data_IF_883256100783
#
_entry.id   IF_883256100783
#
_cell.length_a   1.000
_cell.length_b   1.000
_cell.length_c   1.000
_cell.angle_alpha   90.00
_cell.angle_beta   90.00
_cell.angle_gamma   90.00
#
_symmetry.space_group_name_H-M   'P 1'
#
loop_
_entity.id
_entity.type
_entity.pdbx_description
1 polymer ?
#
# COMPACT_ATOMS: atom_id res chain seq x y z
N UNK A 1 -13.17 1.68 -0.67
CA UNK A 1 -12.10 0.81 -1.64
C UNK A 1 -12.13 2.08 -3.22
N UNK A 2 -11.31 1.65 -3.33
CA UNK A 2 -11.01 2.54 -4.94
C UNK A 2 -9.99 1.46 -6.20
N UNK A 3 -10.54 1.48 -7.48
CA UNK A 3 -9.34 1.59 -8.21
C UNK A 3 -8.72 2.76 -8.72
N UNK A 4 -7.99 2.40 -8.18
CA UNK A 4 -6.60 3.51 -8.16
C UNK A 4 -6.01 4.05 -9.30
N UNK A 5 -6.18 3.34 -10.45
CA UNK A 5 -5.50 3.15 -12.01
C UNK A 5 -5.60 5.06 -12.62
N UNK A 6 -6.34 5.55 -12.97
CA UNK A 6 -6.95 7.05 -13.51
C UNK A 6 -6.86 8.03 -12.25
N UNK A 7 -6.37 7.50 -11.37
CA UNK A 7 -6.29 8.41 -9.84
C UNK A 7 -4.84 8.98 -9.91
N UNK A 8 -4.31 10.47 -9.56
CA UNK A 8 -3.21 10.92 -8.96
C UNK A 8 -3.01 10.85 -7.56
N UNK A 9 -3.34 9.78 -7.20
CA UNK A 9 -3.17 9.00 -5.67
C UNK A 9 -4.19 9.54 -4.71
N UNK A 10 -4.13 8.98 -3.48
CA UNK A 10 -5.20 9.54 -2.48
C UNK A 10 -5.94 10.99 -2.24
N UNK A 11 -4.65 11.60 -1.58
CA UNK A 11 -4.35 12.83 -1.14
C UNK A 11 -4.64 13.92 -2.10
N UNK A 12 -5.77 14.87 -1.61
CA UNK A 12 -6.06 16.17 -2.22
C UNK A 12 -5.02 16.81 -2.61
N UNK A 13 -4.71 16.91 -4.00
CA UNK A 13 -3.71 18.35 -4.34
C UNK A 13 -4.41 19.47 -5.08
N UNK A 14 -4.23 20.61 -5.07
CA UNK A 14 -4.04 21.91 -5.59
C UNK A 14 -4.17 22.06 -7.30
N UNK A 15 -3.51 21.15 -8.01
CA UNK A 15 -3.11 20.96 -9.37
C UNK A 15 -4.33 19.96 -10.09
N UNK A 16 -4.56 18.92 -9.88
CA UNK A 16 -5.13 18.29 -10.02
C UNK A 16 -7.09 17.76 -9.30
N UNK A 17 -7.86 17.53 -9.65
CA UNK A 17 -9.37 17.34 -9.22
C UNK A 17 -9.26 15.91 -9.25
N UNK A 18 -8.50 15.03 -10.16
CA UNK A 18 -8.35 13.31 -10.00
C UNK A 18 -7.52 12.76 -8.73
N UNK A 19 -8.18 12.89 -7.58
CA UNK A 19 -7.84 12.71 -6.05
C UNK A 19 -8.78 11.70 -5.38
N UNK A 20 -8.60 10.83 -4.56
CA UNK A 20 -9.40 9.72 -3.90
C UNK A 20 -10.08 10.89 -2.49
N UNK A 21 -9.87 11.64 -2.05
CA UNK A 21 -9.65 12.62 -1.61
C UNK A 21 -11.07 13.64 -2.05
N UNK A 22 -10.66 14.39 -2.90
CA UNK A 22 -11.25 15.23 -3.64
C UNK A 22 -12.79 14.46 -4.27
N UNK A 23 -12.92 13.45 -4.43
CA UNK A 23 -14.07 12.86 -5.02
C UNK A 23 -14.65 12.50 -3.48
N UNK A 24 -14.12 11.85 -2.68
CA UNK A 24 -14.67 11.92 -1.14
C UNK A 24 -15.49 13.41 -0.82
N UNK A 25 -14.27 14.07 -0.45
CA UNK A 25 -14.99 15.55 -0.29
C UNK A 25 -16.10 16.34 -0.65
N UNK A 26 -15.87 15.87 -2.32
CA UNK A 26 -16.90 16.19 -3.28
C UNK A 26 -18.68 15.54 -2.77
N UNK A 27 -18.32 14.13 -2.19
CA UNK A 27 -19.89 13.61 -2.13
C UNK A 27 -19.78 13.84 -0.74
N UNK A 28 -19.25 14.10 0.24
CA UNK A 28 -19.51 14.35 1.47
C UNK A 28 -20.01 15.61 2.07
N UNK A 29 -19.29 16.50 1.30
CA UNK A 29 -20.65 17.67 1.75
C UNK A 29 -21.69 18.04 0.39
N UNK A 30 -21.82 17.18 -0.91
CA UNK A 30 -23.00 17.26 -1.51
C UNK A 30 -24.26 16.57 -1.07
N UNK A 31 -23.65 15.74 0.02
CA UNK A 31 -24.49 14.33 0.67
C UNK A 31 -24.99 15.35 1.84
N UNK A 32 -24.58 17.06 1.94
CA UNK A 32 -24.52 17.57 3.60
C UNK A 32 -24.58 16.95 4.56
N UNK A 33 -23.17 15.71 4.62
CA UNK A 33 -22.77 14.69 5.76
C UNK A 33 -21.55 15.52 6.52
N UNK A 34 -20.92 16.54 6.03
CA UNK A 34 -19.64 17.34 6.51
C UNK A 34 -20.19 18.94 6.19
N UNK A 35 -19.44 19.99 7.04
CA UNK A 35 -19.44 20.87 6.49
C UNK A 35 -17.82 21.51 5.50
N UNK A 36 -17.25 21.11 6.21
CA UNK A 36 -15.65 21.10 5.54
C UNK A 36 -14.69 19.81 5.94
N UNK A 37 -13.77 19.95 5.26
CA UNK A 37 -12.47 19.13 5.45
C UNK A 37 -11.67 19.22 6.94
N UNK A 38 -11.97 20.95 7.02
CA UNK A 38 -11.25 20.99 8.09
C UNK A 38 -11.86 20.98 9.94
N UNK A 39 -13.06 20.99 9.82
CA UNK A 39 -13.90 20.87 10.80
C UNK A 39 -14.59 19.60 10.74
N UNK A 40 -13.86 18.75 10.30
CA UNK A 40 -14.69 17.06 10.35
C UNK A 40 -13.71 15.88 11.04
N UNK A 41 -12.55 16.09 11.47
CA UNK A 41 -11.73 15.68 12.73
C UNK A 41 -11.30 14.69 11.41
N UNK A 42 -10.95 14.83 10.11
CA UNK A 42 -10.39 13.54 9.45
C UNK A 42 -9.35 13.27 9.49
N UNK A 43 -9.36 12.03 9.86
CA UNK A 43 -8.17 10.88 9.58
C UNK A 43 -7.41 9.97 8.18
N UNK A 44 -6.85 9.33 8.34
CA UNK A 44 -6.57 8.41 6.81
C UNK A 44 -5.65 7.33 7.14
N UNK A 45 -6.36 6.24 7.15
CA UNK A 45 -5.11 4.79 7.93
C UNK A 45 -3.76 5.00 7.20
N UNK A 46 -3.92 5.64 5.92
CA UNK A 46 -2.26 5.43 5.19
C UNK A 46 -2.67 6.25 3.49
N UNK A 47 -1.61 6.81 3.27
CA UNK A 47 -1.40 7.57 1.74
C UNK A 47 -1.07 6.29 0.94
N UNK A 48 -2.01 6.31 -0.06
CA UNK A 48 -1.78 5.35 -1.55
C UNK A 48 -1.27 6.80 -2.58
N UNK A 49 0.18 6.11 -3.27
CA UNK A 49 0.28 6.97 -4.30
C UNK A 49 -0.76 6.95 -5.91
N UNK A 50 -0.17 7.80 -6.63
CA UNK A 50 -0.51 7.39 -8.05
C UNK A 50 -0.84 6.27 -8.27
N UNK A 51 -2.32 5.63 -8.80
CA UNK A 51 -2.18 4.40 -9.63
C UNK A 51 -2.42 3.13 -8.76
N UNK A 52 -2.36 3.59 -6.98
CA UNK A 52 -2.44 2.43 -6.50
C UNK A 52 -3.78 2.07 -6.19
N UNK A 53 -4.06 1.41 -6.02
CA UNK A 53 -5.78 0.66 -5.64
C UNK A 53 -5.90 0.61 -4.28
N UNK A 54 -6.57 0.27 -3.66
CA UNK A 54 -6.96 0.18 -2.44
C UNK A 54 -8.83 -0.84 -2.43
N UNK A 55 -8.13 -1.92 -1.16
CA UNK A 55 -9.73 -2.68 -1.06
C UNK A 55 -10.46 -2.08 0.15
N UNK A 56 -9.20 -2.07 1.15
CA UNK A 56 -8.96 -1.52 2.64
C UNK A 56 -8.83 -0.81 2.96
N UNK A 57 -9.16 0.72 2.05
CA UNK A 57 -8.41 1.80 2.66
C UNK A 57 -9.32 2.19 3.77
N UNK A 58 -9.30 2.98 5.02
CA UNK A 58 -10.18 3.22 5.97
C UNK A 58 -10.16 4.71 6.92
N UNK A 59 -10.83 5.40 6.79
CA UNK A 59 -10.99 6.50 7.08
C UNK A 59 -11.67 7.05 8.32
N UNK A 60 -11.16 7.82 9.68
CA UNK A 60 -12.16 8.31 10.59
C UNK A 60 -12.71 9.87 10.46
N UNK A 61 -13.66 10.00 10.67
CA UNK A 61 -14.13 11.62 10.32
C UNK A 61 -15.24 11.73 10.93
N UNK A 62 -15.73 13.11 11.75
CA UNK A 62 -17.17 13.22 12.27
C UNK A 62 -18.47 13.66 11.21
N UNK A 63 -19.31 13.05 11.32
CA UNK A 63 -20.31 12.92 10.29
C UNK A 63 -21.76 13.43 10.82
N UNK A 64 -22.53 14.18 10.16
CA UNK A 64 -23.57 14.76 11.22
C UNK A 64 -24.47 13.55 11.05
N UNK A 65 -24.97 13.05 12.30
CA UNK A 65 -26.02 11.95 12.39
C UNK A 65 -27.39 12.01 12.04
N UNK A 66 -28.21 11.55 12.16
CA UNK A 66 -29.87 11.89 12.35
C UNK A 66 -30.30 11.21 13.97
N UNK A 67 -29.24 11.11 14.77
CA UNK A 67 -29.60 10.62 15.99
C UNK A 67 -29.56 12.02 16.81
N UNK A 68 -30.05 12.45 17.53
CA UNK A 68 -30.24 12.98 19.00
C UNK A 68 -28.80 12.93 20.03
N UNK A 69 -28.31 13.78 20.56
CA UNK A 69 -27.62 13.80 21.28
C UNK A 69 -27.62 13.22 22.47
N UNK A 70 -28.91 12.92 23.38
CA UNK A 70 -29.15 11.64 24.03
C UNK A 70 -29.10 10.92 23.83
N UNK A 71 -29.77 10.83 22.68
CA UNK A 71 -29.57 9.05 22.31
C UNK A 71 -28.56 8.69 21.81
N UNK A 72 -27.52 9.10 21.55
CA UNK A 72 -25.86 9.10 21.51
C UNK A 72 -24.98 9.13 23.05
N UNK A 73 -25.50 10.32 23.89
CA UNK A 73 -25.24 9.89 25.38
C UNK A 73 -25.41 9.13 25.90
N UNK A 74 -26.59 8.53 25.09
CA UNK A 74 -26.97 7.13 26.02
C UNK A 74 -26.43 6.02 25.37
N UNK A 75 -26.42 5.84 24.26
CA UNK A 75 -25.43 4.56 23.93
C UNK A 75 -24.87 5.42 23.10
N UNK A 76 -23.36 5.27 22.64
CA UNK A 76 -22.56 6.36 21.60
C UNK A 76 -22.05 4.71 20.55
N UNK A 77 -22.65 3.29 20.79
CA UNK A 77 -22.61 3.10 19.69
C UNK A 77 -23.97 2.54 18.71
N UNK A 78 -25.39 3.37 19.40
CA UNK A 78 -26.30 3.16 18.39
C UNK A 78 -26.60 3.46 17.35
N UNK A 79 -27.03 2.35 16.38
CA UNK A 79 -27.15 2.68 14.72
C UNK A 79 -28.38 2.49 14.08
N UNK A 80 -29.88 2.13 15.08
CA UNK A 80 -31.07 1.96 14.43
C UNK A 80 -30.94 3.73 14.20
N UNK A 81 -31.70 3.84 13.44
CA UNK A 81 -32.45 5.36 12.94
C UNK A 81 -31.10 6.31 12.62
N UNK A 82 -30.08 5.66 12.71
CA UNK A 82 -28.91 6.53 11.65
C UNK A 82 -28.85 6.85 10.05
N UNK A 83 -28.50 7.72 9.41
CA UNK A 83 -28.22 7.99 8.29
C UNK A 83 -27.79 6.68 7.18
N UNK A 84 -28.34 6.22 6.41
CA UNK A 84 -27.79 5.55 5.83
C UNK A 84 -26.65 5.95 4.49
N UNK A 85 -25.58 6.01 5.35
CA UNK A 85 -24.31 6.88 4.75
C UNK A 85 -23.44 6.18 3.64
N UNK A 86 -23.70 5.04 3.56
CA UNK A 86 -22.84 3.96 2.43
C UNK A 86 -23.99 4.09 1.29
N UNK A 87 -25.46 4.43 1.18
CA UNK A 87 -26.07 4.81 0.22
C UNK A 87 -26.30 6.34 -0.46
N UNK A 88 -26.06 7.18 0.80
CA UNK A 88 -25.85 7.95 0.44
C UNK A 88 -24.52 8.49 -0.69
N UNK A 89 -23.26 8.24 -0.21
CA UNK A 89 -21.79 8.50 -0.48
C UNK A 89 -21.69 7.92 -2.25
N UNK A 90 -22.09 6.57 -2.00
CA UNK A 90 -22.19 5.61 -3.38
C UNK A 90 -22.75 5.98 -4.31
N UNK A 91 -24.14 6.67 -4.18
CA UNK A 91 -24.87 7.87 -5.19
C UNK A 91 -23.83 8.83 -5.90
N UNK A 92 -23.10 9.56 -5.15
CA UNK A 92 -22.29 10.56 -5.53
C UNK A 92 -20.91 10.39 -5.96
N UNK A 93 -20.42 9.14 -5.68
CA UNK A 93 -18.98 8.94 -5.60
C UNK A 93 -19.16 8.22 -7.47
N UNK A 94 -17.80 8.21 -8.08
CA UNK A 94 -17.33 7.70 -9.26
C UNK A 94 -17.50 6.10 -8.76
N UNK A 95 -17.84 5.49 -9.99
CA UNK A 95 -18.16 4.02 -10.13
C UNK A 95 -17.07 3.32 -9.32
N UNK A 96 -15.96 3.84 -9.47
CA UNK A 96 -14.64 3.04 -8.98
C UNK A 96 -14.22 3.24 -7.67
N UNK A 97 -14.71 4.53 -6.97
CA UNK A 97 -14.89 4.62 -5.27
C UNK A 97 -15.96 4.15 -4.53
N UNK A 98 -15.61 3.46 -3.44
CA UNK A 98 -16.95 2.75 -3.03
C UNK A 98 -16.51 2.52 -1.68
N UNK A 99 -17.66 3.44 -0.86
CA UNK A 99 -17.79 3.21 0.63
C UNK A 99 -18.11 1.95 0.73
N UNK A 100 -17.85 1.21 1.24
CA UNK A 100 -18.59 -0.40 1.65
C UNK A 100 -18.80 -0.79 2.90
N UNK A 101 -18.50 0.07 4.03
CA UNK A 101 -18.98 -0.22 5.23
C UNK A 101 -19.00 1.29 6.19
N UNK A 102 -19.77 1.42 7.24
CA UNK A 102 -19.65 2.56 8.49
C UNK A 102 -19.49 1.59 9.90
N UNK A 103 -18.91 2.61 10.81
CA UNK A 103 -19.06 2.30 11.93
C UNK A 103 -18.98 3.31 13.02
N UNK A 104 -19.79 3.53 14.30
CA UNK A 104 -19.70 4.71 15.35
C UNK A 104 -18.35 3.97 15.90
N UNK A 105 -17.63 5.45 16.13
CA UNK A 105 -15.75 5.18 16.49
C UNK A 105 -15.86 6.11 17.78
N UNK A 106 -14.63 6.08 18.62
CA UNK A 106 -14.97 7.16 19.96
C UNK A 106 -14.41 8.45 18.96
N UNK A 107 -14.96 9.63 19.62
CA UNK A 107 -14.45 11.15 19.31
C UNK A 107 -12.78 11.05 18.83
N UNK A 108 -11.64 10.73 19.66
CA UNK A 108 -10.58 10.55 19.53
C UNK A 108 -9.95 9.79 18.36
N UNK A 109 -10.78 8.83 18.13
CA UNK A 109 -10.45 7.91 17.13
C UNK A 109 -9.71 8.26 15.67
N UNK A 110 -7.94 7.97 15.16
CA UNK A 110 -7.66 8.28 14.27
C UNK A 110 -7.24 6.73 13.70
N UNK A 111 -8.09 6.86 12.26
CA UNK A 111 -7.56 5.85 11.34
C UNK A 111 -6.16 5.58 11.14
N UNK A 112 -5.41 6.35 11.44
CA UNK A 112 -3.99 6.51 11.03
C UNK A 112 -3.14 6.07 12.55
N UNK A 113 -3.37 6.38 14.02
CA UNK A 113 -2.65 5.73 14.92
C UNK A 113 -3.17 4.76 15.58
N UNK A 114 -4.54 4.52 15.30
CA UNK A 114 -5.19 3.53 15.88
C UNK A 114 -4.95 2.03 14.87
N UNK A 115 -4.17 1.99 13.64
CA UNK A 115 -4.52 0.77 12.81
C UNK A 115 -2.92 0.33 13.30
N UNK A 116 -3.53 -0.95 13.78
CA UNK A 116 -2.29 -2.20 14.23
C UNK A 116 -1.59 -2.36 13.00
N UNK A 117 -1.76 -3.37 11.55
CA UNK A 117 -1.27 -3.34 10.81
C UNK A 117 -2.01 -3.12 9.45
N UNK A 118 -1.33 -3.17 8.32
CA UNK A 118 -1.33 -2.92 6.87
C UNK A 118 -1.43 -3.89 6.00
N UNK A 119 -1.97 -4.42 5.61
CA UNK A 119 -1.87 -5.35 4.56
C UNK A 119 -1.74 -4.87 2.98
N UNK A 120 -0.66 -5.11 2.03
CA UNK A 120 -0.79 -4.69 0.92
C UNK A 120 -0.83 -6.16 0.10
N UNK A 121 -1.09 -6.09 -1.37
CA UNK A 121 -1.10 -7.47 -2.20
C UNK A 121 -0.60 -6.48 -3.82
N UNK A 122 0.53 -7.56 -3.95
CA UNK A 122 1.11 -7.28 -5.34
C UNK A 122 0.66 -7.95 -6.00
N UNK A 123 -0.55 -7.93 -6.77
CA UNK A 123 -0.11 -8.93 -8.45
C UNK A 123 0.44 -8.84 -9.19
N UNK A 124 0.83 -10.20 -9.79
CA UNK A 124 2.08 -10.05 -10.93
C UNK A 124 1.56 -11.24 -11.95
N UNK A 125 2.11 -11.50 -13.28
CA UNK A 125 2.23 -12.50 -14.02
C UNK A 125 3.35 -13.55 -13.57
N UNK A 126 3.52 -14.82 -13.62
CA UNK A 126 4.55 -15.46 -13.13
C UNK A 126 5.36 -15.06 -14.15
N UNK A 127 5.34 -14.87 -15.43
CA UNK A 127 6.26 -15.22 -16.60
C UNK A 127 7.46 -16.00 -16.42
N UNK A 128 8.93 -15.25 -16.64
CA UNK A 128 10.41 -16.05 -16.06
C UNK A 128 10.56 -16.33 -14.90
N UNK A 129 9.93 -15.51 -14.21
CA UNK A 129 10.13 -15.60 -12.31
C UNK A 129 10.43 -16.91 -11.73
N UNK A 130 11.44 -17.17 -10.75
CA UNK A 130 11.77 -18.09 -10.15
C UNK A 130 10.85 -18.20 -8.78
N UNK A 131 9.48 -18.44 -9.21
CA UNK A 131 8.08 -18.25 -7.67
C UNK A 131 8.37 -19.76 -7.05
N UNK A 132 8.14 -20.86 -7.59
CA UNK A 132 8.46 -22.22 -7.08
C UNK A 132 9.42 -23.15 -6.96
N UNK A 133 9.59 -23.81 -5.74
CA UNK A 133 10.46 -24.85 -5.80
C UNK A 133 10.75 -25.52 -7.45
N UNK A 134 12.06 -25.80 -7.61
CA UNK A 134 11.65 -27.04 -9.10
C UNK A 134 11.34 -28.53 -8.46
N UNK A 135 11.14 -29.42 -9.52
CA UNK A 135 11.06 -30.29 -8.92
C UNK A 135 11.75 -31.28 -8.13
N UNK A 136 10.81 -31.91 -7.31
CA UNK A 136 11.11 -32.80 -5.93
C UNK A 136 11.67 -31.55 -4.58
N UNK A 137 11.59 -30.08 -4.44
CA UNK A 137 11.54 -29.11 -3.67
C UNK A 137 13.20 -29.39 -3.32
N UNK A 138 13.75 -29.59 -4.46
CA UNK A 138 15.50 -29.23 -4.00
C UNK A 138 16.25 -28.03 -4.29
N UNK A 139 15.00 -27.13 -4.68
CA UNK A 139 15.45 -25.89 -5.06
C UNK A 139 14.26 -24.49 -4.04
N UNK A 140 15.30 -23.51 -3.32
CA UNK A 140 14.54 -23.36 -2.56
C UNK A 140 13.63 -21.91 -3.34
N UNK A 141 12.28 -21.77 -3.29
CA UNK A 141 11.50 -20.74 -3.99
C UNK A 141 12.05 -19.43 -3.91
N UNK A 142 13.18 -18.85 -4.78
CA UNK A 142 14.26 -17.98 -4.77
C UNK A 142 13.52 -16.58 -4.06
N UNK A 143 11.76 -16.33 -4.49
CA UNK A 143 11.52 -14.89 -4.05
C UNK A 143 11.00 -15.21 -2.56
N UNK A 144 10.82 -15.92 -2.08
CA UNK A 144 10.05 -16.31 -0.88
C UNK A 144 11.41 -16.61 0.16
N UNK A 145 12.75 -17.00 -0.35
CA UNK A 145 13.79 -16.70 0.22
C UNK A 145 14.28 -15.07 0.64
N UNK A 146 14.33 -14.69 -0.52
CA UNK A 146 14.32 -12.87 -0.43
C UNK A 146 13.15 -12.51 0.44
N UNK A 147 12.40 -12.48 1.04
CA UNK A 147 11.25 -12.24 1.30
C UNK A 147 11.19 -12.39 2.59
N UNK A 148 11.79 -13.53 3.28
CA UNK A 148 12.07 -14.13 4.48
C UNK A 148 13.14 -12.27 5.28
N UNK A 149 13.89 -12.46 4.88
CA UNK A 149 15.16 -11.37 5.20
C UNK A 149 14.21 -10.22 5.47
N UNK A 150 13.01 -10.19 4.70
CA UNK A 150 12.30 -8.78 4.92
C UNK A 150 11.73 -8.68 6.07
N UNK A 151 10.90 -10.10 6.72
CA UNK A 151 10.39 -10.23 8.12
C UNK A 151 11.60 -9.74 9.36
N UNK A 152 10.85 -9.24 9.87
CA UNK A 152 11.27 -8.54 11.47
C UNK A 152 11.13 -7.01 11.49
N UNK A 153 11.95 -6.52 12.42
CA UNK A 153 12.13 -4.68 12.91
C UNK A 153 13.55 -5.05 12.02
N UNK A 154 13.69 -3.76 10.95
CA UNK A 154 14.79 -3.46 9.93
C UNK A 154 15.05 -1.92 9.49
N UNK A 155 16.17 -1.14 9.69
CA UNK A 155 15.82 0.09 8.66
C UNK A 155 15.81 -0.63 6.97
N UNK A 156 14.78 0.28 6.97
CA UNK A 156 14.07 -0.15 5.21
C UNK A 156 14.82 1.37 4.20
N UNK A 157 15.81 2.22 4.44
CA UNK A 157 16.35 3.54 4.07
C UNK A 157 17.04 2.86 2.64
N UNK A 158 17.34 1.87 2.30
CA UNK A 158 17.76 1.31 1.00
C UNK A 158 16.69 0.51 0.11
N UNK A 159 15.15 0.42 1.19
CA UNK A 159 14.19 0.31 0.42
C UNK A 159 12.75 0.67 0.28
N UNK A 160 13.13 2.30 0.41
CA UNK A 160 12.13 3.12 0.01
C UNK A 160 12.54 4.35 -0.43
N UNK A 161 11.61 5.52 -1.01
CA UNK A 161 12.47 6.70 -1.13
C UNK A 161 12.53 7.42 0.16
N UNK A 162 13.40 7.89 -0.10
CA UNK A 162 13.36 8.62 1.45
C UNK A 162 13.23 10.23 1.06
N UNK A 163 12.32 10.08 2.20
CA UNK A 163 11.17 11.89 2.38
C UNK A 163 11.46 12.62 3.98
N UNK A 164 12.72 12.73 3.50
CA UNK A 164 13.23 13.74 4.30
C UNK A 164 12.94 14.69 4.20
N UNK A 165 12.48 15.53 3.32
CA UNK A 165 11.83 16.67 3.34
C UNK A 165 10.60 17.05 4.36
N UNK A 166 9.89 15.74 4.59
CA UNK A 166 8.33 15.93 5.24
C UNK A 166 8.90 15.59 6.85
N UNK A 167 10.08 15.35 6.92
CA UNK A 167 10.64 15.15 8.54
C UNK A 167 10.52 13.99 8.60
N UNK A 168 11.08 12.55 7.44
CA UNK A 168 11.48 11.67 7.70
C UNK A 168 12.31 10.91 8.33
N UNK A 169 12.79 11.34 9.46
CA UNK A 169 14.08 10.75 10.08
C UNK A 169 14.32 9.29 10.36
N UNK A 170 13.64 8.68 11.07
CA UNK A 170 13.49 7.30 11.05
C UNK A 170 12.85 6.51 10.26
N UNK A 171 13.75 5.48 9.48
CA UNK A 171 13.60 4.46 8.17
C UNK A 171 13.51 3.21 8.76
N UNK A 172 13.61 2.64 10.09
CA UNK A 172 13.02 1.51 11.18
C UNK A 172 11.86 1.44 11.28
N UNK A 173 11.16 -0.29 10.18
CA UNK A 173 9.65 -0.56 10.14
C UNK A 173 9.97 -2.11 10.43
N UNK A 174 8.53 -2.84 10.60
CA UNK A 174 8.50 -3.92 11.26
C UNK A 174 7.55 -4.58 10.45
N UNK A 175 7.63 -5.75 9.89
CA UNK A 175 7.56 -6.18 8.69
C UNK A 175 6.52 -7.75 9.40
N UNK A 176 5.43 -8.30 9.66
CA UNK A 176 4.93 -9.42 9.97
C UNK A 176 5.17 -10.45 9.70
N UNK A 177 4.83 -10.29 8.17
CA UNK A 177 5.00 -11.35 7.20
C UNK A 177 5.29 -10.88 5.74
N UNK A 178 5.94 -11.53 5.19
CA UNK A 178 5.89 -11.75 3.73
C UNK A 178 5.66 -12.93 2.78
N UNK A 179 4.82 -12.92 1.94
CA UNK A 179 4.84 -14.11 0.81
C UNK A 179 4.34 -13.96 -0.29
N UNK A 180 5.50 -14.75 -1.20
CA UNK A 180 4.79 -14.94 -2.68
C UNK A 180 4.25 -15.76 -2.84
N UNK A 181 3.45 -16.02 -3.25
CA UNK A 181 1.78 -17.53 -3.46
C UNK A 181 1.98 -17.54 -4.86
N UNK A 182 1.36 -18.30 -5.53
CA UNK A 182 0.84 -18.60 -7.13
C UNK A 182 -1.08 -18.88 -6.27
N UNK A 183 -1.33 -17.79 -7.32
CA UNK A 183 -3.19 -17.82 -7.47
C UNK A 183 -3.06 -18.86 -7.97
N UNK A 184 -4.35 -19.36 -7.23
CA UNK A 184 -4.91 -21.01 -7.76
C UNK A 184 -5.61 -20.79 -8.78
N UNK A 185 -5.47 -21.34 -10.39
CA UNK A 185 -6.27 -21.38 -11.73
C UNK A 185 -8.18 -21.83 -11.29
N UNK A 186 -8.72 -21.20 -11.64
CA UNK A 186 -10.07 -21.70 -11.97
C UNK A 186 -10.00 -23.45 -11.57
N UNK A 187 -10.90 -24.26 -10.96
CA UNK A 187 -10.32 -25.95 -11.20
C UNK A 187 -11.55 -26.04 -12.18
N UNK A 188 -12.37 -25.14 -12.48
CA UNK A 188 -13.14 -25.20 -14.31
C UNK A 188 -12.12 -25.37 -15.37
N UNK A 189 -10.93 -24.42 -15.04
CA UNK A 189 -9.91 -24.43 -16.24
C UNK A 189 -9.57 -25.88 -16.46
N UNK A 190 -9.54 -26.64 -16.53
CA UNK A 190 -8.89 -28.11 -16.95
C UNK A 190 -7.74 -27.80 -17.96
N UNK A 191 -6.36 -27.91 -17.56
CA UNK A 191 -5.47 -28.32 -18.41
C UNK A 191 -4.67 -29.84 -18.20
N UNK A 192 -4.80 -30.77 -18.77
CA UNK A 192 -3.91 -31.97 -18.74
C UNK A 192 -2.19 -31.99 -18.02
N UNK A 193 -1.70 -30.55 -18.05
CA UNK A 193 -0.41 -30.25 -17.68
C UNK A 193 -0.22 -29.94 -16.50
N UNK A 194 0.39 -30.91 -15.47
CA UNK A 194 1.40 -29.91 -14.42
C UNK A 194 2.51 -29.31 -14.60
N UNK A 195 2.28 -28.13 -15.65
CA UNK A 195 3.08 -27.39 -16.22
C UNK A 195 2.36 -26.00 -16.00
N UNK A 196 3.24 -25.34 -15.07
CA UNK A 196 2.68 -23.35 -14.66
C UNK A 196 3.06 -22.71 -16.27
N UNK A 197 1.78 -22.02 -15.98
CA UNK A 197 2.26 -21.37 -17.49
C UNK A 197 3.03 -19.62 -16.77
N UNK A 198 3.50 -19.41 -17.46
CA UNK A 198 4.12 -17.45 -17.57
C UNK A 198 2.70 -16.66 -17.55
N UNK A 199 1.84 -16.94 -17.64
CA UNK A 199 0.38 -16.34 -17.87
C UNK A 199 -0.24 -16.61 -16.28
N UNK A 200 0.48 -17.50 -15.62
CA UNK A 200 0.02 -18.00 -14.54
C UNK A 200 -0.06 -16.79 -13.19
N UNK A 201 -1.22 -16.04 -12.44
CA UNK A 201 -0.79 -14.67 -11.88
C UNK A 201 -0.54 -15.70 -10.06
N UNK A 202 0.57 -14.67 -10.16
CA UNK A 202 0.80 -14.53 -8.29
C UNK A 202 0.76 -13.29 -7.80
N UNK A 203 0.81 -13.60 -5.79
CA UNK A 203 0.46 -12.50 -5.67
C UNK A 203 1.72 -12.37 -4.27
N UNK A 204 2.19 -11.61 -3.99
CA UNK A 204 3.05 -11.38 -2.96
C UNK A 204 2.21 -10.09 -1.85
N UNK A 205 2.26 -10.79 -0.64
CA UNK A 205 1.27 -10.33 0.55
C UNK A 205 2.44 -9.91 1.39
N UNK A 206 2.18 -8.37 1.65
CA UNK A 206 2.84 -7.95 3.07
C UNK A 206 1.87 -7.58 3.70
N UNK A 207 2.47 -7.98 5.31
CA UNK A 207 1.70 -7.61 6.28
C UNK A 207 2.62 -6.49 7.19
N UNK A 208 2.69 -5.75 7.54
CA UNK A 208 3.40 -5.07 8.53
C UNK A 208 2.61 -3.77 8.92
N UNK A 209 3.17 -3.14 10.68
CA UNK A 209 2.70 -2.47 10.63
C UNK A 209 2.25 -1.08 10.10
N UNK A 210 3.20 -0.49 9.89
CA UNK A 210 3.30 0.99 8.70
C UNK A 210 4.80 0.46 7.96
N UNK A 211 4.48 1.20 6.69
CA UNK A 211 5.17 1.63 5.51
C UNK A 211 6.00 3.32 5.32
N UNK A 212 6.80 2.89 4.85
CA UNK A 212 7.92 4.49 4.52
C UNK A 212 7.24 4.04 3.01
N UNK A 213 7.60 5.11 2.52
CA UNK A 213 7.12 6.06 0.87
C UNK A 213 7.50 5.24 0.04
N UNK A 214 7.13 4.58 -0.84
CA UNK A 214 7.74 3.53 -1.57
C UNK A 214 7.74 2.33 -1.54
N UNK A 215 7.94 2.16 -0.54
CA UNK A 215 8.53 0.60 0.46
C UNK A 215 7.88 -0.50 0.19
N UNK A 216 6.79 -0.63 0.08
CA UNK A 216 6.29 -1.99 -0.96
C UNK A 216 6.66 -2.13 -2.26
N UNK A 217 6.79 -1.14 -2.80
CA UNK A 217 7.06 -0.98 -4.56
C UNK A 217 8.54 -1.26 -4.73
N UNK A 218 9.79 -0.70 -3.79
CA UNK A 218 10.99 -1.02 -3.53
C UNK A 218 11.17 -2.53 -3.67
N UNK A 219 10.53 -3.28 -2.44
CA UNK A 219 10.81 -4.09 -1.93
C UNK A 219 10.37 -4.93 -3.28
N UNK A 220 9.54 -4.90 -4.16
CA UNK A 220 8.64 -5.66 -4.60
C UNK A 220 9.68 -5.65 -6.22
N UNK A 221 10.87 -4.42 -6.43
CA UNK A 221 11.49 -4.29 -7.32
C UNK A 221 12.25 -5.03 -7.14
N UNK A 222 12.92 -5.57 -5.98
CA UNK A 222 14.30 -5.72 -5.56
C UNK A 222 13.94 -7.49 -5.54
N UNK A 223 12.67 -7.78 -5.19
CA UNK A 223 12.09 -9.12 -5.40
C UNK A 223 11.61 -10.35 -6.84
N UNK A 224 11.30 -8.80 -8.23
CA UNK A 224 11.45 -9.37 -9.53
C UNK A 224 12.95 -9.33 -10.25
N UNK A 225 14.06 -8.19 -9.61
CA UNK A 225 15.48 -9.27 -10.10
C UNK A 225 16.10 -9.99 -9.50
N UNK A 226 15.42 -10.85 -8.08
CA UNK A 226 15.83 -11.75 -7.83
C UNK A 226 14.86 -12.96 -8.03
N UNK A 227 13.45 -12.85 -8.54
CA UNK A 227 13.02 -13.96 -9.57
C UNK A 227 13.16 -14.08 -10.85
N UNK A 228 14.07 -12.93 -11.34
CA UNK A 228 14.81 -13.13 -12.67
C UNK A 228 16.28 -14.03 -12.86
N UNK A 229 16.52 -13.59 -11.74
CA UNK A 229 17.76 -14.64 -11.07
C UNK A 229 19.07 -13.50 -12.13
N UNK A 230 18.86 -12.59 -11.35
CA UNK A 230 19.67 -11.25 -11.62
C UNK A 230 20.26 -11.02 -10.57
N UNK A 231 19.79 -11.23 -9.54
CA UNK A 231 20.23 -11.11 -8.10
C UNK A 231 19.97 -12.58 -7.26
N UNK A 232 20.75 -12.59 -5.79
CA UNK A 232 20.83 -13.48 -5.37
C UNK A 232 20.23 -13.32 -4.34
N UNK A 233 19.51 -13.86 -3.12
CA UNK A 233 18.34 -13.76 -2.55
C UNK A 233 19.22 -12.86 -1.02
N UNK A 234 20.28 -13.11 -0.52
CA UNK A 234 21.31 -12.50 0.02
C UNK A 234 21.62 -11.01 -0.36
N UNK A 235 21.32 -10.54 -1.37
CA UNK A 235 20.97 -9.04 -1.71
C UNK A 235 20.54 -8.26 -0.71
N UNK A 236 19.10 -8.88 -0.74
CA UNK A 236 18.21 -7.79 0.37
C UNK A 236 18.59 -8.39 1.64
N UNK A 237 19.28 -8.75 2.48
CA UNK A 237 19.90 -9.31 3.65
C UNK A 237 21.10 -8.25 3.80
N UNK A 238 21.91 -7.51 2.99
CA UNK A 238 23.24 -7.05 2.57
C UNK A 238 22.53 -5.94 2.54
N UNK A 239 21.30 -5.32 1.40
CA UNK A 239 21.02 -3.74 2.03
C UNK A 239 19.99 -3.79 2.90
N UNK A 240 19.59 -4.75 3.88
CA UNK A 240 19.44 -4.56 5.47
C UNK A 240 20.41 -4.05 6.45
N UNK A 241 21.32 -4.33 5.88
CA UNK A 241 22.42 -4.00 7.06
C UNK A 241 23.19 -2.69 6.39
N UNK A 242 22.63 -2.02 6.65
CA UNK A 242 23.00 -0.40 6.70
C UNK A 242 24.09 0.44 7.20
N UNK A 243 25.19 -0.14 8.18
CA UNK A 243 26.28 -0.69 8.65
C UNK A 243 27.65 -0.40 7.41
N UNK A 244 26.94 -2.03 6.89
CA UNK A 244 27.43 -2.12 5.63
C UNK A 244 27.85 -1.43 4.43
N UNK A 245 26.37 -1.45 4.51
CA UNK A 245 25.58 -0.39 3.01
C UNK A 245 24.84 0.36 3.50
N UNK A 246 25.55 1.79 3.97
CA UNK A 246 24.79 2.72 3.96
C UNK A 246 24.03 3.73 3.41
N UNK A 247 24.02 3.49 2.14
CA UNK A 247 23.57 4.05 0.97
C UNK A 247 22.97 3.16 -0.29
N UNK A 248 21.67 3.81 -0.38
CA UNK A 248 20.64 3.15 -1.44
C UNK A 248 21.52 3.12 -3.00
N UNK A 249 22.03 1.88 -3.15
CA UNK A 249 22.19 1.56 -4.71
C UNK A 249 20.96 2.30 -5.97
N UNK A 250 21.09 2.93 -6.93
CA UNK A 250 20.40 2.97 -7.86
C UNK A 250 19.28 1.72 -8.28
N UNK A 251 18.18 1.40 -8.22
CA UNK A 251 17.15 0.96 -9.47
C UNK A 251 15.76 1.07 -8.92
N UNK A 252 15.36 0.67 -10.03
CA UNK A 252 14.12 0.86 -10.60
C UNK A 252 13.07 0.57 -9.02
N UNK A 253 12.11 1.09 -9.06
CA UNK A 253 11.00 0.84 -8.13
C UNK A 253 9.51 -0.02 -8.86
N UNK A 254 8.95 -1.26 -8.58
CA UNK A 254 7.73 -2.00 -9.02
C UNK A 254 7.09 -1.08 -9.28
N UNK A 255 6.26 -1.13 -10.54
CA UNK A 255 5.18 -0.64 -11.09
C UNK A 255 3.64 -0.37 -10.41
N UNK A 256 3.01 0.89 -10.34
CA UNK A 256 2.08 0.78 -8.86
C UNK A 256 1.05 0.40 -9.28
N UNK A 257 0.59 0.05 -10.37
CA UNK A 257 -0.86 -0.44 -11.36
C UNK A 257 -1.32 -1.87 -10.56
N UNK A 258 0.05 -2.95 -9.90
CA UNK A 258 -0.69 -4.33 -9.41
C UNK A 258 -0.82 -3.93 -7.62
N UNK A 259 -0.64 -2.62 -7.09
CA UNK A 259 -0.83 -2.62 -6.15
C UNK A 259 -1.87 -1.99 -5.40
N UNK A 260 -2.16 -3.22 -4.06
CA UNK A 260 -3.59 -3.11 -3.37
C UNK A 260 -3.22 -2.74 -1.65
N UNK A 261 -3.56 -1.67 -1.36
CA UNK A 261 -4.00 -1.38 0.02
C UNK A 261 -5.12 -2.70 0.08
N UNK A 262 -5.03 -3.42 0.63
CA UNK A 262 -6.15 -4.81 0.66
C UNK A 262 -6.77 -4.81 2.16
N UNK A 263 -5.95 -4.46 3.35
CA UNK A 263 -6.39 -4.80 4.70
C UNK A 263 -5.62 -3.51 5.52
N UNK A 264 -6.54 -3.18 6.59
CA UNK A 264 -6.29 -2.07 7.62
C UNK A 264 -6.93 -2.59 8.99
N UNK A 265 -6.34 -3.32 9.74
CA UNK A 265 -6.17 -4.12 11.25
C UNK A 265 -6.94 -3.25 12.13
N UNK A 266 -7.34 -2.83 12.88
CA UNK A 266 -8.43 -2.04 14.13
C UNK A 266 -8.49 -3.38 15.11
N UNK A 267 -8.52 -2.78 16.46
CA UNK A 267 -9.41 -3.12 17.42
C UNK A 267 -10.34 -4.38 17.16
N UNK A 268 -10.10 -5.45 17.77
CA UNK A 268 -11.11 -6.63 17.36
C UNK A 268 -12.56 -6.56 18.53
N UNK A 269 -13.71 -7.25 17.95
CA UNK A 269 -15.12 -6.63 18.88
C UNK A 269 -15.77 -6.03 17.89
N UNK A 270 -15.31 -5.01 16.91
CA UNK A 270 -16.27 -4.14 16.77
C UNK A 270 -16.80 -4.47 15.30
N UNK A 271 -17.60 -4.50 15.04
CA UNK A 271 -18.70 -4.77 13.94
C UNK A 271 -18.95 -3.40 12.80
N UNK A 272 -18.53 -3.94 11.98
CA UNK A 272 -18.48 -3.28 10.28
C UNK A 272 -20.18 -3.23 9.69
N UNK A 273 -20.87 -1.87 10.01
CA UNK A 273 -22.35 -1.89 9.18
C UNK A 273 -21.66 -1.97 7.66
N UNK A 274 -22.84 -2.76 7.04
CA UNK A 274 -22.54 -2.78 5.60
C UNK A 274 -24.07 -2.91 5.02
N UNK A 275 -24.30 -2.11 4.13
CA UNK A 275 -25.89 -2.25 3.54
C UNK A 275 -25.66 -3.32 2.37
N UNK A 276 -26.39 -4.37 2.50
CA UNK A 276 -26.96 -5.43 1.78
C UNK A 276 -26.89 -5.13 0.03
N UNK A 277 -27.50 -4.22 -0.26
CA UNK A 277 -28.08 -3.71 -1.23
C UNK A 277 -26.66 -2.77 -1.95
N UNK A 278 -26.15 -2.28 -0.85
CA UNK A 278 -24.89 -1.30 -1.72
C UNK A 278 -23.74 -2.15 -2.07
N UNK A 279 -23.78 -3.42 -1.01
CA UNK A 279 -22.60 -4.43 -1.44
C UNK A 279 -22.85 -5.28 -2.39
N UNK A 280 -24.40 -5.28 -2.87
CA UNK A 280 -24.97 -6.32 -4.07
C UNK A 280 -24.28 -5.28 -5.35
N UNK A 281 -24.55 -3.98 -4.99
CA UNK A 281 -24.17 -3.50 -6.22
C UNK A 281 -22.44 -3.16 -6.57
N UNK A 282 -21.76 -2.81 -5.52
CA UNK A 282 -20.26 -3.00 -5.88
C UNK A 282 -19.92 -4.48 -6.21
N UNK A 283 -20.23 -5.42 -5.84
CA UNK A 283 -20.44 -6.52 -5.94
C UNK A 283 -20.46 -6.86 -7.68
N UNK A 284 -21.42 -6.10 -8.20
CA UNK A 284 -22.24 -6.03 -9.93
C UNK A 284 -20.60 -5.39 -10.83
N UNK A 285 -20.63 -4.39 -10.01
CA UNK A 285 -19.94 -3.29 -10.77
C UNK A 285 -18.28 -4.10 -10.67
N UNK A 286 -18.10 -5.04 -9.68
CA UNK A 286 -16.80 -5.37 -9.81
C UNK A 286 -16.81 -7.04 -10.86
N UNK A 287 -17.85 -7.56 -10.82
CA UNK A 287 -18.25 -8.38 -11.88
C UNK A 287 -18.17 -7.97 -13.05
N UNK A 288 -18.83 -6.61 -13.42
CA UNK A 288 -18.91 -6.39 -14.62
C UNK A 288 -17.56 -5.45 -15.28
N UNK A 289 -16.47 -4.92 -14.29
CA UNK A 289 -14.90 -4.95 -14.29
C UNK A 289 -14.37 -5.94 -14.34
N UNK A 290 -14.37 -7.27 -14.10
CA UNK A 290 -13.80 -8.34 -14.01
C UNK A 290 -14.05 -8.73 -15.45
N UNK A 291 -15.52 -9.01 -15.77
CA UNK A 291 -15.53 -9.69 -16.99
C UNK A 291 -14.85 -8.44 -18.48
N UNK A 292 -15.37 -7.41 -18.17
CA UNK A 292 -14.50 -6.47 -19.32
C UNK A 292 -12.96 -6.43 -19.50
N UNK A 293 -12.10 -6.64 -18.69
CA UNK A 293 -11.50 -6.76 -18.44
C UNK A 293 -10.42 -8.13 -19.01
N UNK A 294 -11.63 -9.17 -18.19
CA UNK A 294 -11.12 -10.51 -18.56
C UNK A 294 -11.00 -10.99 -20.34
N UNK A 295 -12.44 -10.24 -20.81
CA UNK A 295 -12.66 -10.49 -22.45
C UNK A 295 -11.24 -9.83 -22.97
N UNK A 296 -10.87 -8.89 -22.36
CA UNK A 296 -9.81 -7.91 -23.24
C UNK A 296 -8.22 -9.16 -23.18
N UNK A 297 -8.54 -9.54 -21.71
CA UNK A 297 -7.06 -10.27 -21.66
C UNK A 297 -7.58 -11.63 -22.56
N UNK A 298 -8.44 -12.54 -22.57
CA UNK A 298 -8.76 -13.41 -23.60
C UNK A 298 -8.37 -13.18 -24.58
N UNK A 299 -9.03 -12.03 -25.28
CA UNK A 299 -8.63 -11.89 -26.79
C UNK A 299 -7.15 -11.62 -26.87
N UNK A 300 -6.63 -10.68 -26.18
CA UNK A 300 -4.90 -10.74 -26.43
C UNK A 300 -3.86 -12.27 -25.92
N UNK A 301 -4.68 -13.00 -25.38
CA UNK A 301 -4.20 -14.16 -25.15
C UNK A 301 -4.14 -15.05 -26.20
N UNK A 302 -5.34 -14.80 -26.28
CA UNK A 302 -6.20 -16.13 -27.88
C UNK A 302 -4.71 -15.73 -28.89
N UNK A 303 -4.40 -14.05 -29.31
CA UNK A 303 -3.69 -13.46 -30.33
C UNK A 303 -2.53 -13.55 -29.83
N UNK A 304 -2.23 -13.94 -28.86
CA UNK A 304 -0.36 -14.27 -28.12
C UNK A 304 -0.54 -15.83 -28.52
N UNK A 305 -1.24 -16.68 -28.47
CA UNK A 305 -1.13 -18.20 -29.26
C UNK A 305 -0.61 -18.26 -29.90
N UNK A 306 -1.77 -18.05 -31.02
CA UNK A 306 -1.57 -18.18 -32.65
C UNK A 306 -0.38 -17.12 -33.18
N UNK A 307 0.19 -16.05 -32.47
CA UNK A 307 1.39 -15.27 -32.78
C UNK A 307 2.72 -16.23 -32.54
N UNK A 308 2.86 -16.71 -31.17
CA UNK A 308 3.58 -17.48 -30.29
C UNK A 308 4.01 -18.80 -31.26
N UNK A 309 2.72 -19.59 -31.89
CA UNK A 309 3.27 -20.82 -32.73
C UNK A 309 4.19 -20.61 -33.88
N UNK A 310 4.15 -19.72 -34.06
CA UNK A 310 4.64 -18.98 -35.71
C UNK A 310 6.19 -18.51 -34.86
N UNK A 311 6.73 -18.39 -34.15
CA UNK A 311 8.07 -18.13 -33.48
C UNK A 311 8.78 -19.05 -33.57
N UNK A 312 9.94 -18.64 -33.86
CA UNK A 312 10.87 -20.13 -33.63
C UNK A 312 11.67 -19.68 -32.46
N UNK A 313 11.99 -18.31 -31.90
CA UNK A 313 12.43 -18.39 -30.36
C UNK A 313 11.09 -17.76 -29.67
N UNK A 314 11.15 -18.78 -29.01
CA UNK A 314 10.27 -18.07 -27.84
C UNK A 314 10.44 -16.55 -26.93
N UNK A 315 9.45 -15.94 -26.62
CA UNK A 315 9.43 -14.33 -26.49
C UNK A 315 8.52 -14.82 -24.70
N UNK A 316 9.46 -13.86 -23.89
CA UNK A 316 9.23 -13.94 -22.32
C UNK A 316 9.45 -12.94 -21.94
N UNK A 317 8.24 -11.82 -21.96
CA UNK A 317 8.36 -10.16 -21.72
C UNK A 317 6.98 -9.88 -21.09
N UNK A 318 6.36 -10.84 -20.05
CA UNK A 318 5.25 -11.32 -18.98
C UNK A 318 5.40 -9.70 -17.82
N UNK A 319 6.73 -10.02 -17.39
CA UNK A 319 7.15 -9.38 -16.45
C UNK A 319 7.67 -7.66 -16.46
N UNK A 320 7.79 -8.12 -18.16
CA UNK A 320 8.72 -6.41 -18.36
C UNK A 320 8.11 -5.20 -17.84
N UNK A 321 6.73 -4.51 -17.83
CA UNK A 321 5.78 -3.52 -17.44
C UNK A 321 5.96 -3.48 -16.12
N UNK A 322 6.65 -4.47 -15.04
CA UNK A 322 6.53 -4.56 -13.77
C UNK A 322 7.49 -3.43 -13.08
N UNK A 323 8.67 -2.96 -13.70
CA UNK A 323 9.40 -2.11 -13.26
C UNK A 323 9.64 -0.80 -14.17
N UNK A 324 9.98 0.22 -13.58
CA UNK A 324 9.79 1.62 -14.01
C UNK A 324 10.91 1.63 -15.29
N UNK A 325 10.89 3.00 -15.84
CA UNK A 325 11.99 3.12 -16.48
C UNK A 325 12.89 2.47 -17.46
N UNK A 326 13.89 2.65 -18.00
CA UNK A 326 14.81 2.21 -18.90
C UNK A 326 15.60 1.14 -18.18
N UNK A 327 14.98 0.17 -18.95
CA UNK A 327 16.12 -1.55 -18.92
C UNK A 327 17.49 -1.27 -19.52
N UNK A 328 18.10 -1.25 -18.46
CA UNK A 328 20.05 -1.51 -18.83
C UNK A 328 19.68 -2.59 -20.05
N UNK A 329 20.25 -2.50 -21.09
CA UNK A 329 21.09 -3.69 -22.05
C UNK A 329 22.04 -4.73 -21.41
N UNK A 330 22.72 -4.00 -20.69
CA UNK A 330 23.95 -4.83 -20.02
C UNK A 330 23.58 -5.02 -18.22
N UNK A 331 23.22 -5.83 -17.55
CA UNK A 331 22.91 -5.92 -16.20
C UNK A 331 23.48 -5.70 -15.23
N UNK A 332 24.02 -5.13 -14.47
CA UNK A 332 25.06 -4.76 -13.54
C UNK A 332 24.28 -4.95 -11.97
N UNK A 333 25.06 -5.75 -10.96
CA UNK A 333 24.56 -6.16 -9.97
C UNK A 333 24.62 -5.09 -9.02
N UNK A 334 23.63 -4.64 -8.33
CA UNK A 334 23.18 -3.82 -7.35
C UNK A 334 23.81 -2.95 -6.69
N UNK A 335 24.87 -3.73 -5.41
CA UNK A 335 25.81 -3.81 -5.11
C UNK A 335 26.88 -2.78 -5.78
N UNK A 336 27.36 -3.09 -7.14
CA UNK A 336 27.88 -2.22 -8.37
C UNK A 336 27.57 -1.37 -8.37
N UNK A 337 26.38 -0.54 -8.46
CA UNK A 337 25.96 0.12 -8.83
C UNK A 337 26.53 1.79 -7.79
N UNK A 338 26.11 3.00 -9.34
CA UNK A 338 25.77 3.95 -8.35
C UNK A 338 25.03 4.04 -7.37
N UNK A 339 25.12 4.71 -5.81
CA UNK A 339 24.58 5.07 -5.02
C UNK A 339 23.92 6.54 -4.71
N UNK A 340 22.94 6.51 -4.32
CA UNK A 340 22.38 7.77 -3.74
C UNK A 340 23.26 8.53 -2.95
N UNK A 341 23.23 9.42 -2.35
CA UNK A 341 24.19 10.50 -0.90
C UNK A 341 22.92 9.52 0.28
N UNK A 342 23.82 9.76 1.24
CA UNK A 342 23.46 9.61 2.36
C UNK A 342 22.31 9.99 3.24
N UNK A 343 21.90 9.32 4.35
CA UNK A 343 20.86 9.75 4.87
C UNK A 343 21.07 11.12 5.99
N UNK A 344 22.16 10.61 6.34
CA UNK A 344 23.02 12.23 6.94
C UNK A 344 23.21 13.50 6.56
N UNK A 345 23.67 12.94 4.79
CA UNK A 345 23.98 14.28 3.96
C UNK A 345 22.62 14.75 3.64
N UNK A 346 21.27 13.42 3.30
CA UNK A 346 19.92 14.37 3.36
C UNK A 346 19.32 15.15 4.18
N UNK A 347 19.62 15.25 5.41
CA UNK A 347 19.44 15.93 6.57
C UNK A 347 20.22 17.13 6.82
N UNK A 348 21.29 16.66 6.55
CA UNK A 348 22.34 18.15 6.51
C UNK A 348 21.42 19.21 5.37
N UNK A 349 21.15 18.54 4.26
CA UNK A 349 21.30 19.45 3.37
C UNK A 349 19.53 20.00 3.68
N UNK A 350 18.79 19.47 4.29
CA UNK A 350 17.44 20.27 4.26
C UNK A 350 17.18 21.21 6.53
N UNK A 351 18.23 20.24 7.09
CA UNK A 351 18.41 21.25 8.17
C UNK A 351 19.03 23.16 7.55
N UNK A 352 20.06 22.42 7.04
CA UNK A 352 20.88 24.04 6.20
C UNK A 352 19.53 24.36 5.72
N UNK A 353 18.66 24.12 5.01
CA UNK A 353 17.60 25.19 4.53
C UNK A 353 16.75 25.60 5.28
N UNK A 354 16.58 25.53 6.57
CA UNK A 354 15.64 25.58 7.70
C UNK A 354 14.52 25.10 7.30
N UNK A 355 13.94 24.03 6.36
CA UNK A 355 12.88 23.00 6.48
C UNK A 355 12.40 21.40 7.12
N UNK A 356 13.46 21.92 8.40
CA UNK A 356 13.83 20.52 9.69
C UNK A 356 14.11 21.47 10.65
N UNK A 357 13.59 21.23 11.51
CA UNK A 357 14.09 21.41 13.03
C UNK A 357 14.83 19.88 13.52
N UNK A 358 15.66 20.13 13.68
CA UNK A 358 16.38 18.71 14.66
C UNK A 358 17.02 18.45 15.67
N UNK A 359 16.02 18.59 17.27
CA UNK A 359 16.62 18.81 18.27
C UNK A 359 18.19 18.06 18.64
N UNK A 360 19.07 18.52 19.05
CA UNK A 360 20.15 18.32 19.39
C UNK A 360 20.23 17.18 20.26
N UNK A 361 20.10 16.37 20.79
CA UNK A 361 20.44 15.75 22.14
C UNK A 361 22.02 15.51 23.04
N UNK A 362 22.27 16.60 23.37
CA UNK A 362 23.59 16.33 24.05
C UNK A 362 23.56 15.88 25.36
N UNK A 363 24.53 14.91 25.48
CA UNK A 363 24.46 14.11 26.28
C UNK A 363 24.09 13.25 27.28
N UNK A 364 24.19 12.18 27.52
CA UNK A 364 24.00 11.14 28.40
C UNK A 364 24.66 11.29 30.47
N UNK A 365 23.95 11.77 30.90
CA UNK A 365 23.95 10.99 32.40
C UNK A 365 22.66 11.23 33.41
N UNK A 366 22.29 10.39 34.30
CA UNK A 366 21.05 9.99 34.15
C UNK A 366 20.41 11.06 36.00
N UNK A 367 19.53 11.68 36.33
CA UNK A 367 18.81 11.30 37.14
C UNK A 367 16.95 12.07 36.80
N UNK A 368 16.06 10.87 37.46
CA UNK A 368 14.92 11.43 38.22
C UNK A 368 13.74 12.36 37.84
N UNK A 369 12.34 11.85 37.10
CA UNK A 369 11.55 12.85 37.02
C UNK A 369 10.81 13.90 38.59
N UNK A 370 10.58 14.25 38.41
CA UNK A 370 9.68 14.99 39.45
C UNK A 370 8.90 16.26 38.94
N UNK A 371 7.08 16.24 39.08
CA UNK A 371 6.37 16.60 38.84
C UNK A 371 5.91 17.56 39.36
N UNK A 372 5.15 18.59 38.63
CA UNK A 372 4.15 19.49 38.78
C UNK A 372 3.88 20.32 39.88
N UNK A 373 4.03 21.84 39.05
CA UNK A 373 3.05 22.71 39.61
C UNK A 373 2.77 23.98 39.11
N UNK A 374 1.40 23.81 38.11
CA UNK A 374 1.31 25.54 38.13
C UNK A 374 -0.35 25.75 39.47
N UNK A 375 -0.49 26.72 39.41
CA UNK A 375 -0.89 28.33 38.55
C UNK A 375 -0.61 29.64 39.31
N UNK A 376 -0.99 30.62 38.98
CA UNK A 376 -1.37 31.88 39.73
C UNK A 376 -0.82 32.78 38.62
N UNK A 377 -1.35 33.95 38.33
CA UNK A 377 -2.42 34.79 37.82
C UNK A 377 -1.18 36.28 38.67
N UNK A 378 -0.92 37.36 37.80
CA UNK A 378 -0.98 38.34 37.67
C UNK A 378 -2.38 39.52 37.25
N UNK A 379 -2.47 40.27 38.44
CA UNK A 379 -3.64 41.22 37.88
C UNK A 379 -2.40 42.59 37.72
N UNK A 380 -2.90 43.30 36.68
CA UNK A 380 -3.50 44.88 36.54
C UNK A 380 -4.66 44.62 36.00
#
# INVERSE_FOLDING_TARGET
>A
MYLGWDYQGLVKQEDTAETIEQHLFLALSTGCLVESRETSNYHRCGRTDKGVSSFGQTISLDLRSSLSQEQLAADPNMTEGELPYTKILNRLLPEDIRVLAWRPAPPDLSARFQCKQRTYKYFFPRGDLNVQSSYNGLYPKVMNSAARFIVGTHDFRNFCKMDVANGVVNFTRSIVSAQVSVMSRDPHMSSDSSDTSGYDMCVLTLVGHAFLWHQVRCIMGLLLLVGQGKEEADVVQELLDVDSYPRKPQYSMASELPLNLFHCEYEQGTQWYMNQECLAQVVRTLQSTWTKLNVKASMVRAMLLDLESSLEVPVSEQTSCLLQGVRSKVYQPLLKRPTCGSLEARIEHYVKRQRLEVMRTEDQSPLSAVSSDCPGAGPS
#
